data_IF_798585492808
#
_entry.id   IF_798585492808
#
_cell.length_a   1.000
_cell.length_b   1.000
_cell.length_c   1.000
_cell.angle_alpha   90.00
_cell.angle_beta   90.00
_cell.angle_gamma   90.00
#
_symmetry.space_group_name_H-M   'P 1'
#
loop_
_entity.id
_entity.type
_entity.pdbx_description
1 polymer ?
#
# COMPACT_ATOMS: atom_id res chain seq x y z
N UNK A 1 -13.42 -3.97 15.51
CA UNK A 1 -12.61 -3.93 14.58
C UNK A 1 -13.11 -3.62 13.41
N UNK A 2 -13.07 -2.59 12.64
CA UNK A 2 -13.52 -1.98 11.13
C UNK A 2 -14.34 -3.13 9.78
N UNK A 3 -12.94 -4.52 10.07
CA UNK A 3 -12.99 -5.22 9.29
C UNK A 3 -14.11 -6.11 9.27
N UNK A 4 -13.84 -6.31 10.72
CA UNK A 4 -14.77 -7.07 11.84
C UNK A 4 -16.30 -6.72 11.84
N UNK A 5 -16.51 -5.48 11.76
CA UNK A 5 -17.85 -4.74 11.55
C UNK A 5 -18.68 -4.89 10.24
N UNK A 6 -17.50 -4.86 9.16
CA UNK A 6 -18.49 -4.90 7.62
C UNK A 6 -18.49 -6.46 7.52
N UNK A 7 -17.58 -7.30 8.02
CA UNK A 7 -17.58 -9.05 7.79
C UNK A 7 -19.06 -9.54 8.19
N UNK A 8 -19.44 -8.96 9.87
CA UNK A 8 -20.78 -9.11 10.36
C UNK A 8 -21.87 -8.44 9.40
N UNK A 9 -21.52 -7.41 8.91
CA UNK A 9 -22.60 -7.14 8.20
C UNK A 9 -22.87 -7.59 6.18
N UNK A 10 -21.76 -8.85 6.43
CA UNK A 10 -22.23 -9.20 5.18
C UNK A 10 -21.19 -9.07 3.74
N UNK A 11 -20.16 -7.86 4.34
CA UNK A 11 -19.66 -7.48 3.19
C UNK A 11 -18.12 -8.23 2.98
N UNK A 12 -17.79 -9.12 1.72
CA UNK A 12 -16.92 -9.78 1.45
C UNK A 12 -16.33 -9.54 1.20
N UNK A 13 -14.70 -9.10 1.16
CA UNK A 13 -13.73 -8.26 0.28
C UNK A 13 -12.63 -9.41 0.07
N UNK A 14 -12.39 -9.19 -1.21
CA UNK A 14 -11.08 -10.38 -1.82
C UNK A 14 -9.76 -9.41 -1.10
N UNK A 15 -9.90 -8.39 -1.19
CA UNK A 15 -8.45 -7.61 -0.35
C UNK A 15 -8.89 -6.36 -0.05
N UNK A 16 -8.22 -5.98 1.18
CA UNK A 16 -8.34 -4.98 2.39
C UNK A 16 -7.48 -3.74 1.72
N UNK A 17 -7.87 -2.79 1.19
CA UNK A 17 -6.52 -1.56 1.37
C UNK A 17 -6.76 -0.92 2.93
N UNK A 18 -5.33 -1.19 3.62
CA UNK A 18 -5.23 -0.83 4.80
C UNK A 18 -4.55 0.52 4.52
N UNK A 19 -5.20 1.12 6.06
CA UNK A 19 -4.03 2.47 6.09
C UNK A 19 -2.84 2.22 7.06
N UNK A 20 -1.63 3.27 6.41
CA UNK A 20 -0.35 2.82 6.98
C UNK A 20 -0.38 2.63 8.32
N UNK A 21 0.23 1.31 9.07
CA UNK A 21 0.42 0.77 10.28
C UNK A 21 2.01 0.50 10.85
N UNK A 22 1.69 1.30 11.93
CA UNK A 22 3.10 1.97 12.28
C UNK A 22 4.22 0.52 13.26
N UNK A 23 2.90 -0.61 13.59
CA UNK A 23 3.22 -1.56 14.72
C UNK A 23 3.45 -3.12 13.48
N UNK A 24 4.19 -3.82 13.50
CA UNK A 24 4.24 -5.14 12.79
C UNK A 24 3.07 -6.15 13.83
N UNK A 25 2.71 -6.01 14.35
CA UNK A 25 1.53 -6.80 15.51
C UNK A 25 0.13 -6.35 15.37
N UNK A 26 0.60 -5.12 14.66
CA UNK A 26 -1.25 -4.65 13.90
C UNK A 26 -1.28 -5.26 12.77
N UNK A 27 -0.38 -4.85 11.91
CA UNK A 27 -0.72 -6.01 10.63
C UNK A 27 -0.92 -7.22 10.89
N UNK A 28 0.01 -7.65 11.72
CA UNK A 28 -0.61 -9.32 12.08
C UNK A 28 -2.33 -9.36 12.15
N UNK A 29 -2.64 -8.60 13.47
CA UNK A 29 -3.86 -8.68 14.01
C UNK A 29 -5.02 -8.48 12.78
N UNK A 30 -4.53 -7.29 12.25
CA UNK A 30 -5.58 -7.08 10.90
C UNK A 30 -5.92 -8.26 9.74
N UNK A 31 -4.44 -9.11 9.86
CA UNK A 31 -4.59 -9.86 8.24
C UNK A 31 -5.58 -11.25 9.18
N UNK A 32 -5.34 -11.44 10.41
CA UNK A 32 -5.73 -12.57 10.98
C UNK A 32 -7.61 -12.21 10.83
N UNK A 33 -7.94 -10.90 11.26
CA UNK A 33 -9.14 -10.96 11.41
C UNK A 33 -10.17 -10.92 9.87
N UNK A 34 -9.07 -10.21 8.79
CA UNK A 34 -9.37 -10.31 7.73
C UNK A 34 -9.86 -11.85 7.27
N UNK A 35 -8.94 -12.81 7.58
CA UNK A 35 -8.83 -13.71 7.24
C UNK A 35 -9.54 -14.83 7.93
N UNK A 36 -10.67 -14.34 9.34
CA UNK A 36 -11.70 -15.19 9.54
C UNK A 36 -12.57 -15.89 9.66
N UNK A 37 -13.19 -16.66 10.10
CA UNK A 37 -14.73 -17.67 8.97
C UNK A 37 -14.39 -17.99 8.20
N UNK A 38 -12.80 -19.15 7.40
CA UNK A 38 -12.67 -19.30 6.12
C UNK A 38 -12.20 -18.44 5.16
N UNK A 39 -12.00 -17.59 5.73
CA UNK A 39 -11.49 -15.89 4.55
C UNK A 39 -10.13 -16.46 4.15
N UNK A 40 -9.55 -18.04 3.75
CA UNK A 40 -8.60 -17.70 3.74
C UNK A 40 -7.05 -16.71 2.86
N UNK A 41 -8.17 -16.69 1.60
CA UNK A 41 -7.35 -16.54 0.53
C UNK A 41 -7.70 -14.41 0.50
N UNK A 42 -7.95 -14.07 1.38
CA UNK A 42 -8.57 -12.46 1.76
C UNK A 42 -7.08 -11.94 1.85
N UNK A 43 -6.65 -11.10 1.11
CA UNK A 43 -5.61 -10.38 1.26
C UNK A 43 -5.79 -8.55 1.91
N UNK A 44 -4.49 -8.21 2.09
CA UNK A 44 -4.47 -6.91 2.67
C UNK A 44 -3.32 -6.19 1.94
N UNK A 45 -3.36 -4.88 1.80
CA UNK A 45 -2.39 -4.46 0.49
C UNK A 45 -2.29 -2.85 1.26
N UNK A 46 -1.09 -2.03 1.84
CA UNK A 46 -0.74 -0.81 1.80
C UNK A 46 -1.56 0.43 1.66
N UNK A 47 -2.06 1.30 1.93
CA UNK A 47 -2.37 2.68 1.67
C UNK A 47 -1.25 3.40 1.96
N UNK A 48 -0.70 4.16 0.80
CA UNK A 48 0.32 5.26 1.30
C UNK A 48 0.02 6.57 1.41
N UNK A 49 -1.05 6.81 1.04
CA UNK A 49 -2.43 8.14 2.22
C UNK A 49 -1.61 9.71 1.54
N UNK A 50 -1.07 9.51 0.68
CA UNK A 50 0.28 10.87 0.03
C UNK A 50 1.00 11.41 1.27
N UNK A 51 1.36 10.24 1.91
CA UNK A 51 2.42 10.88 3.10
C UNK A 51 3.97 10.69 1.97
N UNK A 52 4.42 11.22 3.14
CA UNK A 52 6.06 11.04 2.37
C UNK A 52 7.11 10.36 2.21
N UNK A 53 7.79 10.13 1.12
CA UNK A 53 8.73 8.39 1.54
C UNK A 53 8.70 7.69 2.22
N UNK A 54 9.68 8.58 3.46
CA UNK A 54 9.81 7.71 4.73
C UNK A 54 9.20 6.88 5.34
N UNK A 55 7.57 7.77 5.27
CA UNK A 55 6.59 7.20 6.14
C UNK A 55 5.90 5.97 5.40
N UNK A 56 6.07 6.20 4.25
CA UNK A 56 5.43 5.00 3.16
C UNK A 56 6.13 4.16 3.44
N UNK A 57 7.55 4.45 3.09
CA UNK A 57 8.62 2.98 3.32
C UNK A 57 9.01 2.45 4.49
N UNK A 58 8.36 3.19 5.77
CA UNK A 58 7.93 2.66 7.20
C UNK A 58 6.88 1.36 6.85
N UNK A 59 6.10 2.11 6.49
CA UNK A 59 4.59 1.10 6.56
C UNK A 59 4.31 0.07 5.18
N UNK A 60 5.69 -0.05 4.17
CA UNK A 60 5.66 -1.11 3.19
C UNK A 60 6.67 -1.86 4.49
N UNK A 61 7.40 -1.51 4.88
CA UNK A 61 8.30 -2.25 5.96
C UNK A 61 7.51 -3.40 7.04
N UNK A 62 6.77 -2.29 7.58
CA UNK A 62 6.14 -3.52 8.65
C UNK A 62 4.79 -3.91 7.99
N UNK A 63 4.47 -3.30 7.26
CA UNK A 63 3.54 -5.11 6.20
C UNK A 63 4.46 -6.31 5.50
N UNK A 64 5.34 -5.88 5.18
CA UNK A 64 6.38 -6.66 4.37
C UNK A 64 6.41 -8.12 5.07
N UNK A 65 6.14 -8.95 4.34
CA UNK A 65 6.29 -10.62 5.00
C UNK A 65 5.30 -10.84 6.39
N UNK A 66 4.58 -10.09 6.35
CA UNK A 66 2.86 -10.66 7.53
C UNK A 66 2.24 -11.23 6.67
N UNK A 67 2.02 -12.19 7.30
CA UNK A 67 1.04 -13.30 6.18
C UNK A 67 -0.26 -13.08 5.88
N UNK A 68 -0.47 -12.60 5.22
CA UNK A 68 -1.70 -11.99 4.33
C UNK A 68 -1.55 -10.84 3.53
N UNK A 69 -0.60 -9.93 4.21
CA UNK A 69 0.06 -8.59 3.06
C UNK A 69 0.86 -9.15 1.92
N UNK A 70 -0.30 -8.62 0.92
CA UNK A 70 0.22 -8.93 -0.40
C UNK A 70 0.69 -8.05 -1.08
N UNK A 71 1.00 -6.84 -0.09
CA UNK A 71 1.33 -5.65 -1.33
C UNK A 71 1.29 -4.54 -1.03
N UNK A 72 1.10 -3.83 -1.91
CA UNK A 72 0.59 -1.99 -1.47
C UNK A 72 -0.17 -1.68 -3.01
N UNK A 73 -0.91 -0.57 -2.64
CA UNK A 73 -1.37 -0.08 -3.62
C UNK A 73 -1.90 1.66 -3.37
N UNK A 74 -0.39 1.99 -3.60
CA UNK A 74 0.21 3.80 -3.70
C UNK A 74 -0.15 4.37 -5.24
N UNK A 75 -0.12 5.78 -5.02
CA UNK A 75 -0.21 6.50 -6.06
C UNK A 75 0.97 7.70 -6.12
N UNK A 76 0.31 9.00 -5.13
CA UNK A 76 0.59 10.10 -5.29
C UNK A 76 2.30 10.04 -5.05
N UNK A 77 2.51 9.29 -3.86
CA UNK A 77 3.80 9.26 -3.98
C UNK A 77 4.49 8.31 -4.62
N UNK A 78 4.26 7.81 -5.98
CA UNK A 78 4.60 7.48 -6.89
C UNK A 78 5.00 8.45 -8.11
N UNK A 79 4.16 8.93 -8.60
CA UNK A 79 3.88 10.01 -9.61
C UNK A 79 3.14 11.57 -9.41
N UNK A 80 2.63 11.78 -8.09
CA UNK A 80 2.06 13.09 -8.57
C UNK A 80 3.83 14.13 -8.76
N UNK A 81 4.47 14.19 -8.09
CA UNK A 81 5.61 15.55 -8.22
C UNK A 81 5.91 15.37 -9.89
N UNK A 82 5.77 14.05 -10.51
CA UNK A 82 6.41 14.16 -12.10
C UNK A 82 5.40 14.37 -12.80
N UNK A 83 4.44 13.79 -12.51
CA UNK A 83 3.08 14.58 -13.42
C UNK A 83 2.94 16.23 -13.19
N UNK A 84 3.46 17.19 -12.21
CA UNK A 84 3.03 18.20 -11.79
C UNK A 84 4.16 18.41 -12.93
N UNK A 85 5.22 18.39 -12.46
CA UNK A 85 6.47 18.66 -13.57
C UNK A 85 6.31 18.40 -15.03
N UNK A 86 5.61 17.51 -15.71
CA UNK A 86 5.21 17.44 -16.81
C UNK A 86 3.68 18.90 -17.28
N UNK A 87 2.99 18.67 -16.65
CA UNK A 87 2.11 19.46 -17.22
C UNK A 87 2.36 20.83 -16.79
N UNK A 88 3.59 21.53 -16.13
CA UNK A 88 4.02 23.11 -16.05
C UNK A 88 4.74 22.93 -16.87
N UNK A 89 5.87 22.17 -17.57
CA UNK A 89 6.26 22.12 -18.64
C UNK A 89 7.93 22.38 -17.94
N UNK A 90 8.06 21.88 -16.71
CA UNK A 90 9.26 22.11 -15.91
C UNK A 90 9.99 20.26 -16.49
N UNK A 91 9.72 19.21 -16.58
CA UNK A 91 9.71 18.03 -17.12
C UNK A 91 9.38 17.77 -18.60
N UNK A 92 10.26 16.92 -19.36
CA UNK A 92 9.95 16.32 -20.61
C UNK A 92 9.26 14.98 -20.15
N UNK A 93 8.39 14.42 -20.98
CA UNK A 93 7.50 13.82 -20.87
C UNK A 93 8.16 11.96 -20.43
N UNK A 94 9.49 11.76 -21.19
CA UNK A 94 10.03 10.87 -20.93
C UNK A 94 11.17 11.04 -19.78
N UNK A 95 11.55 12.07 -19.37
CA UNK A 95 12.06 12.25 -17.66
C UNK A 95 11.27 11.85 -17.38
N UNK A 96 9.54 12.82 -16.57
CA UNK A 96 8.76 12.14 -16.03
C UNK A 96 8.29 10.45 -15.96
N UNK A 97 8.35 10.52 -17.15
CA UNK A 97 7.70 8.99 -17.46
C UNK A 97 8.99 7.82 -16.76
N UNK A 98 10.28 8.28 -17.12
CA UNK A 98 11.11 7.31 -16.23
C UNK A 98 11.87 7.54 -14.58
N UNK A 99 11.36 8.57 -13.83
CA UNK A 99 11.36 9.33 -12.46
C UNK A 99 10.05 8.19 -12.21
N UNK A 100 8.71 7.66 -12.86
CA UNK A 100 7.49 7.59 -12.04
C UNK A 100 7.78 5.91 -12.02
N UNK A 101 8.34 5.45 -13.06
CA UNK A 101 8.65 3.97 -13.21
C UNK A 101 10.17 3.77 -12.29
N UNK A 102 11.07 4.35 -11.84
CA UNK A 102 12.10 4.38 -10.85
C UNK A 102 11.32 4.57 -9.30
N UNK A 103 10.60 5.56 -9.44
CA UNK A 103 9.83 5.53 -7.70
C UNK A 103 9.07 4.00 -7.44
N UNK A 104 8.41 4.10 -8.54
CA UNK A 104 7.31 2.29 -8.73
C UNK A 104 8.45 1.54 -8.23
N UNK A 105 9.55 0.99 -8.82
CA UNK A 105 10.33 0.42 -8.65
C UNK A 105 11.15 0.09 -7.54
N UNK A 106 11.58 1.47 -6.89
CA UNK A 106 11.86 1.60 -5.42
C UNK A 106 11.32 0.93 -4.48
N UNK A 107 9.54 1.21 -3.94
CA UNK A 107 8.57 1.15 -3.63
C UNK A 107 8.57 -0.81 -3.65
N UNK A 108 8.64 -1.52 -4.69
CA UNK A 108 8.70 -2.96 -4.89
C UNK A 108 9.80 -3.39 -4.10
N UNK A 109 10.79 -2.89 -4.17
CA UNK A 109 12.14 -2.97 -3.38
C UNK A 109 12.29 -3.01 -2.11
N UNK A 110 11.73 -1.87 -1.87
CA UNK A 110 11.18 -1.95 -0.44
C UNK A 110 10.57 -2.98 0.13
N UNK A 111 9.50 -3.27 -0.41
CA UNK A 111 8.15 -4.15 0.13
C UNK A 111 9.05 -5.66 0.16
N UNK A 112 9.87 -5.99 -1.01
CA UNK A 112 9.76 -7.07 -1.24
C UNK A 112 11.34 -7.52 -0.31
N UNK A 113 11.79 -6.52 0.28
CA UNK A 113 13.40 -6.63 1.13
C UNK A 113 14.47 -7.06 -0.01
#
# INVERSE_FOLDING_TARGET
MAIENMQQAGIEADIWKIEGIDRREDCEMISEQARTGGRDGVGCVVLGRGADDAKVDHWLRTGSGVPGYLGFAIGRSIWWDQLKGYLDGSLATDVAAAQISANYRRYIDVYTG
#
